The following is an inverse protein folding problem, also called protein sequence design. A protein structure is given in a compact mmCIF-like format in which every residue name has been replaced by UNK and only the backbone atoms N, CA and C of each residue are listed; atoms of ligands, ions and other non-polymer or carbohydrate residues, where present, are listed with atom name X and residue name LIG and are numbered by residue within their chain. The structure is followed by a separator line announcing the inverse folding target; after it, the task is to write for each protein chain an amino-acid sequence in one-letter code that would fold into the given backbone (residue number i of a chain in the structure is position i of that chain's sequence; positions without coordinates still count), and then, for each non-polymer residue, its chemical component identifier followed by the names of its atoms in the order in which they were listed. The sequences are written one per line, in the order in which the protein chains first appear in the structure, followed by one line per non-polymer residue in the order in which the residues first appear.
data_IF_521532646182
#
_entry.id   IF_521532646182
#
_cell.length_a   1.000
_cell.length_b   1.000
_cell.length_c   1.000
_cell.angle_alpha   90.00
_cell.angle_beta   90.00
_cell.angle_gamma   90.00
#
_symmetry.space_group_name_H-M   'P 1'
#
loop_
_entity.id
_entity.type
_entity.pdbx_description
1 polymer ?
#
# COMPACT_ATOMS: atom_id res chain seq x y z
N UNK A 1 -3.52 -21.30 5.99
CA UNK A 1 -4.22 -20.51 5.52
C UNK A 1 -4.08 -18.96 5.73
N UNK A 2 -3.44 -18.23 4.67
CA UNK A 2 -3.26 -16.95 4.30
C UNK A 2 -5.01 -16.44 3.99
N UNK A 3 -5.32 -15.63 4.88
CA UNK A 3 -6.81 -15.22 4.67
C UNK A 3 -6.89 -14.04 3.78
N UNK A 4 -7.74 -14.47 2.51
CA UNK A 4 -8.12 -13.69 1.66
C UNK A 4 -8.15 -12.19 1.94
N UNK A 5 -6.99 -11.62 1.91
CA UNK A 5 -7.09 -9.86 2.34
C UNK A 5 -7.99 -9.05 1.40
N UNK A 6 -8.75 -8.88 1.73
CA UNK A 6 -9.67 -7.97 1.26
C UNK A 6 -9.33 -6.72 1.04
N UNK A 7 -9.55 -5.90 -0.32
CA UNK A 7 -9.22 -4.76 -0.33
C UNK A 7 -10.01 -4.05 0.10
N UNK A 8 -9.61 -3.14 1.09
CA UNK A 8 -10.12 -1.97 1.79
C UNK A 8 -10.49 -0.87 0.84
N UNK A 9 -10.21 -1.02 -0.50
CA UNK A 9 -10.88 -0.02 -1.80
C UNK A 9 -12.05 -0.31 -2.32
N UNK A 10 -11.93 -2.01 -2.99
CA UNK A 10 -12.94 -2.42 -3.91
C UNK A 10 -13.83 -3.48 -3.34
N UNK A 11 -13.34 -3.64 -2.30
CA UNK A 11 -14.15 -4.89 -1.20
C UNK A 11 -13.65 -6.20 -1.86
N UNK A 12 -13.24 -6.10 -2.99
CA UNK A 12 -12.88 -7.88 -3.49
C UNK A 12 -11.70 -8.17 -2.90
N UNK A 13 -11.64 -9.63 -2.96
CA UNK A 13 -10.09 -10.46 -2.61
C UNK A 13 -9.18 -9.82 -3.18
N UNK A 14 -7.87 -9.53 -2.26
CA UNK A 14 -6.83 -8.99 -3.43
C UNK A 14 -6.67 -10.03 -4.24
N UNK A 15 -6.40 -10.72 -3.93
CA UNK A 15 -6.09 -12.52 -5.53
C UNK A 15 -6.79 -12.13 -6.69
N UNK A 16 -7.99 -11.43 -6.38
CA UNK A 16 -9.26 -11.47 -7.64
C UNK A 16 -8.42 -10.02 -8.44
N UNK A 17 -7.50 -9.39 -8.30
CA UNK A 17 -6.99 -8.14 -8.72
C UNK A 17 -6.57 -8.43 -10.20
N UNK A 18 -6.16 -7.77 -11.08
CA UNK A 18 -5.98 -8.24 -11.97
C UNK A 18 -4.52 -6.78 -11.89
N UNK A 19 -3.49 -7.13 -12.76
CA UNK A 19 -1.98 -6.19 -12.47
C UNK A 19 -2.44 -4.44 -12.65
N UNK A 20 -3.92 -4.11 -13.07
CA UNK A 20 -4.13 -2.65 -13.26
C UNK A 20 -4.87 -2.45 -12.16
N UNK A 21 -5.93 -3.52 -11.74
CA UNK A 21 -6.80 -3.19 -10.15
C UNK A 21 -5.90 -3.10 -9.19
N UNK A 22 -4.79 -3.90 -9.37
CA UNK A 22 -3.84 -3.67 -8.34
C UNK A 22 -3.42 -2.24 -7.92
N UNK A 23 -2.75 -2.00 -8.89
CA UNK A 23 -1.55 -0.52 -9.15
C UNK A 23 -3.21 0.73 -8.87
N UNK A 24 -4.58 0.23 -9.18
CA UNK A 24 -4.83 1.73 -9.02
C UNK A 24 -5.34 1.40 -7.77
N UNK A 25 -6.39 0.41 -6.59
CA UNK A 25 -6.32 0.04 -5.52
C UNK A 25 -5.18 0.81 -4.96
N UNK A 26 -3.96 0.14 -5.11
CA UNK A 26 -2.69 0.65 -4.17
C UNK A 26 -2.51 2.16 -4.21
N UNK A 27 -2.71 2.74 -5.51
CA UNK A 27 -2.20 3.96 -5.48
C UNK A 27 -3.45 5.00 -4.62
N UNK A 28 -4.86 4.60 -4.97
CA UNK A 28 -6.07 5.19 -4.03
C UNK A 28 -5.47 4.74 -2.71
N UNK A 29 -5.15 3.64 -2.24
CA UNK A 29 -5.14 3.61 -0.50
C UNK A 29 -3.86 4.06 0.20
N UNK A 30 -2.80 4.33 -0.98
CA UNK A 30 -1.88 5.66 -1.23
C UNK A 30 -2.39 7.09 -0.71
N UNK A 31 -3.16 7.48 -1.51
CA UNK A 31 -3.70 8.85 -1.93
C UNK A 31 -4.87 9.09 -0.70
N UNK A 32 -5.62 7.96 -0.22
CA UNK A 32 -5.86 8.32 1.13
C UNK A 32 -5.32 8.09 2.53
N UNK A 33 -4.25 8.29 2.30
CA UNK A 33 -3.45 7.69 3.36
C UNK A 33 -3.44 6.21 4.52
N UNK A 34 -3.80 5.17 3.59
CA UNK A 34 -3.89 3.94 3.81
C UNK A 34 -2.85 3.10 4.04
N UNK A 35 -2.13 2.98 3.16
CA UNK A 35 -0.67 2.71 2.72
C UNK A 35 0.12 3.81 2.70
N UNK A 36 1.49 3.18 2.64
CA UNK A 36 2.77 4.06 2.36
C UNK A 36 3.39 3.68 1.20
N UNK A 37 3.94 4.00 -0.13
CA UNK A 37 4.76 3.82 -0.87
C UNK A 37 5.82 3.91 -1.01
N UNK A 38 6.85 3.20 -1.23
CA UNK A 38 8.45 3.78 -1.33
C UNK A 38 8.88 4.00 -2.29
N UNK A 39 9.13 5.17 -3.28
CA UNK A 39 9.55 5.64 -4.42
C UNK A 39 10.60 4.73 -4.64
N UNK A 40 11.42 4.41 -4.28
CA UNK A 40 13.01 3.75 -4.32
C UNK A 40 12.72 2.58 -4.42
N UNK A 41 12.03 1.68 -3.74
CA UNK A 41 11.90 -0.03 -4.18
C UNK A 41 10.67 -0.21 -4.50
N UNK A 42 9.77 0.56 -4.95
CA UNK A 42 8.61 -0.51 -4.86
C UNK A 42 7.81 -0.94 -4.38
N UNK A 43 7.96 -0.99 -2.77
CA UNK A 43 7.41 -1.49 -1.80
C UNK A 43 5.72 -0.83 -0.99
N UNK A 44 4.58 -0.99 -1.07
CA UNK A 44 3.88 -0.64 -0.31
C UNK A 44 3.51 -1.43 0.99
N UNK A 45 3.38 -0.70 2.24
CA UNK A 45 2.80 -1.32 3.29
C UNK A 45 1.58 -0.53 3.90
N UNK A 46 0.74 -1.28 4.86
CA UNK A 46 -0.37 -0.05 5.68
C UNK A 46 0.67 1.17 6.42
N UNK A 47 0.02 2.26 6.34
CA UNK A 47 0.11 3.78 7.10
C UNK A 47 0.41 3.58 8.74
N UNK A 48 -0.45 2.23 9.12
CA UNK A 48 -0.47 2.05 10.80
C UNK A 48 1.08 1.88 11.31
N UNK A 49 1.48 2.49 12.18
CA UNK A 49 2.46 2.33 12.94
C UNK A 49 3.34 3.41 13.07
N UNK A 50 4.42 3.35 13.90
CA UNK A 50 5.62 4.54 14.27
C UNK A 50 6.73 4.78 13.25
N UNK A 51 6.76 3.47 12.33
CA UNK A 51 8.11 3.21 11.94
C UNK A 51 7.67 4.29 10.01
N UNK A 52 8.08 5.67 10.22
CA UNK A 52 8.50 6.66 9.06
C UNK A 52 9.52 5.98 7.91
N UNK A 53 9.98 4.86 8.03
CA UNK A 53 11.23 4.21 7.36
C UNK A 53 10.58 3.12 6.55
N UNK A 54 10.89 2.80 5.27
CA UNK A 54 11.18 1.38 4.18
C UNK A 54 11.88 0.16 5.13
N UNK A 55 11.10 -0.72 5.53
CA UNK A 55 11.75 -1.70 5.64
C UNK A 55 12.60 -2.82 4.85
N UNK A 56 12.69 -2.35 3.45
CA UNK A 56 13.70 -2.87 3.07
C UNK A 56 14.77 -2.25 2.34
N UNK A 57 14.92 -0.66 2.16
CA UNK A 57 15.97 0.19 1.93
C UNK A 57 16.16 0.89 2.66
N UNK A 58 15.60 0.99 3.82
CA UNK A 58 15.81 2.56 4.98
C UNK A 58 15.36 3.67 4.49
N UNK A 59 14.60 3.80 3.50
CA UNK A 59 14.19 5.26 3.33
C UNK A 59 12.93 5.91 3.70
N UNK A 60 13.05 6.97 4.20
CA UNK A 60 11.89 7.65 4.64
C UNK A 60 10.71 7.78 3.64
N UNK A 61 9.48 6.76 3.83
CA UNK A 61 8.33 6.85 2.97
C UNK A 61 7.83 8.83 3.07
N UNK A 62 7.59 9.19 1.49
CA UNK A 62 7.22 10.57 1.70
C UNK A 62 5.52 10.18 2.01
N UNK A 63 5.40 11.54 3.08
CA UNK A 63 4.39 11.27 3.59
C UNK A 63 3.26 12.47 2.52
N UNK A 64 3.26 11.98 1.83
CA UNK A 64 2.07 12.91 0.69
C UNK A 64 1.16 13.72 1.80
N UNK A 65 1.33 14.40 2.30
CA UNK A 65 0.23 15.38 2.85
C UNK A 65 -0.23 16.08 1.64
N UNK A 66 -1.12 16.38 1.72
CA UNK A 66 -2.40 16.65 0.95
C UNK A 66 -3.41 17.32 1.31
#
# INVERSE_FOLDING_TARGET
MEADEICEFCTKPRADHDSEEKQNCSRNLIEMGIMRYCGLCGVSKPAKGSHDRCGKCGEKYSFINH
#
